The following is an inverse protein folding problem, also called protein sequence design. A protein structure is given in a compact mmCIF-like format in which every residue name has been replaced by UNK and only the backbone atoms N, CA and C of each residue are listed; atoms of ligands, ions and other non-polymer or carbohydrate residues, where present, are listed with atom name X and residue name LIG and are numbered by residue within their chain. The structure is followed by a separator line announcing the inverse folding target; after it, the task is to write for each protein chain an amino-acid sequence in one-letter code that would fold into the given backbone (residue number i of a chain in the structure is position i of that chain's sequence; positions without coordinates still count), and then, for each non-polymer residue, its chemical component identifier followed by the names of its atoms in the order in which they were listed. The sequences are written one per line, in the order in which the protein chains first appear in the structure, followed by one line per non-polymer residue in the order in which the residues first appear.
data_IF_518590540363
#
_entry.id   IF_518590540363
#
_cell.length_a   1.000
_cell.length_b   1.000
_cell.length_c   1.000
_cell.angle_alpha   90.00
_cell.angle_beta   90.00
_cell.angle_gamma   90.00
#
_symmetry.space_group_name_H-M   'P 1'
#
loop_
_entity.id
_entity.type
_entity.pdbx_description
1 polymer ?
#
# COMPACT_ATOMS: atom_id res chain seq x y z
N UNK A 1 -36.36 33.26 -16.56
CA UNK A 1 -34.69 32.79 -17.09
C UNK A 1 -33.67 33.45 -16.12
N UNK A 2 -33.52 34.40 -15.91
CA UNK A 2 -32.70 35.02 -15.18
C UNK A 2 -32.16 34.31 -13.78
N UNK A 3 -32.92 33.82 -12.85
CA UNK A 3 -33.32 33.02 -12.17
C UNK A 3 -31.81 31.64 -11.87
N UNK A 4 -32.27 31.08 -13.18
CA UNK A 4 -31.65 30.01 -13.61
C UNK A 4 -30.33 29.07 -13.82
N UNK A 5 -29.84 30.77 -14.60
CA UNK A 5 -28.52 30.84 -15.26
C UNK A 5 -28.15 30.99 -13.97
N UNK A 6 -28.01 31.86 -12.88
CA UNK A 6 -27.79 32.64 -11.45
C UNK A 6 -27.24 30.93 -11.17
N UNK A 7 -28.02 30.09 -10.26
CA UNK A 7 -27.36 29.14 -9.83
C UNK A 7 -26.90 27.89 -10.77
N UNK A 8 -26.83 28.12 -11.67
CA UNK A 8 -26.37 26.65 -12.54
C UNK A 8 -24.71 27.79 -12.24
N UNK A 9 -24.66 28.93 -12.76
CA UNK A 9 -23.07 29.46 -12.15
C UNK A 9 -22.59 29.07 -10.97
N UNK A 10 -23.49 29.45 -9.82
CA UNK A 10 -22.73 28.82 -8.65
C UNK A 10 -22.46 27.31 -8.40
N UNK A 11 -23.68 26.82 -9.08
CA UNK A 11 -23.06 25.05 -9.01
C UNK A 11 -21.61 24.70 -9.72
N UNK A 12 -21.37 25.42 -10.73
CA UNK A 12 -20.55 25.22 -11.50
C UNK A 12 -19.17 26.02 -10.83
N UNK A 13 -19.14 27.20 -10.17
CA UNK A 13 -18.30 27.72 -9.41
C UNK A 13 -17.67 26.65 -8.49
N UNK A 14 -18.60 26.49 -7.59
CA UNK A 14 -18.60 25.30 -5.96
C UNK A 14 -17.86 24.13 -6.53
N UNK A 15 -18.51 23.37 -7.80
CA UNK A 15 -17.68 22.21 -8.42
C UNK A 15 -16.24 22.36 -8.98
N UNK A 16 -15.75 23.65 -9.47
CA UNK A 16 -14.60 23.69 -9.56
C UNK A 16 -13.96 24.29 -8.73
N UNK A 17 -14.30 25.12 -7.48
CA UNK A 17 -13.65 25.26 -6.51
C UNK A 17 -13.49 23.89 -5.43
N UNK A 18 -14.24 22.81 -5.30
CA UNK A 18 -14.38 21.61 -4.55
C UNK A 18 -13.43 20.66 -5.39
N UNK A 19 -13.17 20.60 -7.00
CA UNK A 19 -12.52 19.35 -7.80
C UNK A 19 -10.87 20.24 -7.57
N UNK A 20 -11.02 21.87 -7.88
CA UNK A 20 -9.56 22.04 -7.84
C UNK A 20 -9.10 22.25 -6.19
N UNK A 21 -9.63 22.17 -4.52
CA UNK A 21 -9.28 21.75 -4.04
C UNK A 21 -8.76 20.34 -3.32
N UNK A 22 -9.58 19.52 -4.26
CA UNK A 22 -9.61 17.77 -4.34
C UNK A 22 -8.04 17.19 -5.15
N UNK A 23 -8.35 18.53 -6.64
CA UNK A 23 -6.99 17.86 -6.76
C UNK A 23 -5.94 18.79 -6.35
N UNK A 24 -5.38 19.84 -5.51
CA UNK A 24 -4.46 20.29 -5.24
C UNK A 24 -3.70 19.50 -4.06
N UNK A 25 -5.21 18.85 -3.05
CA UNK A 25 -4.83 18.15 -2.23
C UNK A 25 -4.03 16.79 -2.41
N UNK A 26 -4.73 16.01 -3.72
CA UNK A 26 -4.46 14.90 -4.09
C UNK A 26 -2.90 14.58 -4.68
N UNK A 27 -2.29 16.44 -5.30
CA UNK A 27 -1.31 16.40 -5.75
C UNK A 27 -0.45 16.69 -4.54
N UNK A 28 -0.94 17.33 -3.30
CA UNK A 28 0.15 17.49 -2.18
C UNK A 28 0.09 15.82 -1.55
N UNK A 29 -0.29 15.09 -1.17
CA UNK A 29 -0.38 13.90 -0.93
C UNK A 29 0.51 12.70 -1.70
N UNK A 30 0.19 13.30 -3.10
CA UNK A 30 1.25 12.58 -4.21
C UNK A 30 2.84 12.98 -4.14
N UNK A 31 2.73 14.52 -3.46
CA UNK A 31 4.31 14.98 -3.80
C UNK A 31 4.75 14.32 -2.22
N UNK A 32 4.23 14.06 -1.26
CA UNK A 32 4.40 13.50 -0.15
C UNK A 32 5.93 12.40 -0.10
N UNK A 33 6.30 12.72 -0.29
CA UNK A 33 7.99 11.64 -0.81
C UNK A 33 8.08 10.62 0.79
N UNK A 34 7.06 9.87 0.15
CA UNK A 34 7.09 8.89 1.28
C UNK A 34 8.62 8.31 1.62
N UNK A 35 9.24 8.84 2.15
CA UNK A 35 10.40 9.03 2.50
C UNK A 35 10.89 7.27 3.54
N UNK A 36 10.90 5.99 3.12
CA UNK A 36 11.30 4.91 3.33
C UNK A 36 12.26 5.20 4.83
N UNK A 37 11.99 5.46 5.75
CA UNK A 37 13.41 5.65 7.03
C UNK A 37 14.50 4.72 6.29
N UNK A 38 15.16 5.59 7.16
CA UNK A 38 16.78 4.81 6.79
C UNK A 38 16.51 3.40 7.96
N UNK A 39 17.07 2.00 6.79
CA UNK A 39 16.82 0.79 7.64
C UNK A 39 18.19 0.64 8.95
N UNK A 40 17.40 0.06 9.80
CA UNK A 40 18.32 0.44 11.47
C UNK A 40 18.52 -1.12 12.14
N UNK A 41 19.19 -1.17 12.75
CA UNK A 41 19.12 -2.23 13.81
C UNK A 41 19.80 -4.00 12.60
N UNK A 42 18.83 -4.89 12.79
CA UNK A 42 18.51 -5.95 11.99
C UNK A 42 18.36 -5.84 10.53
N UNK A 43 17.44 -4.83 10.73
CA UNK A 43 17.01 -4.67 8.77
C UNK A 43 18.53 -4.11 8.20
N UNK A 44 18.85 -3.28 8.68
CA UNK A 44 20.36 -2.61 8.35
C UNK A 44 21.68 -3.95 7.32
N UNK A 45 21.52 -4.56 9.30
CA UNK A 45 22.63 -5.77 8.78
C UNK A 45 22.04 -6.90 7.33
N UNK A 46 20.60 -7.37 7.32
CA UNK A 46 20.15 -7.51 6.54
C UNK A 46 20.24 -7.34 4.88
N UNK A 47 20.29 -6.12 4.99
CA UNK A 47 20.33 -5.46 3.66
C UNK A 47 22.16 -5.75 3.16
N UNK A 48 22.77 -5.53 4.20
CA UNK A 48 24.01 -5.21 3.74
C UNK A 48 24.51 -6.75 3.42
N UNK A 49 23.96 -8.03 3.91
CA UNK A 49 24.04 -9.07 3.82
C UNK A 49 23.72 -9.60 2.57
N UNK A 50 22.67 -9.21 2.14
CA UNK A 50 21.98 -9.26 1.56
C UNK A 50 22.61 -8.72 -0.39
N UNK A 51 23.35 -7.74 -0.13
CA UNK A 51 24.34 -7.32 -0.91
C UNK A 51 25.43 -8.21 -1.84
N UNK A 52 26.05 -9.24 -0.74
CA UNK A 52 26.98 -10.25 -1.24
C UNK A 52 26.16 -11.58 -1.59
N UNK A 53 25.37 -11.78 -0.70
CA UNK A 53 24.76 -13.24 -0.36
C UNK A 53 23.17 -13.05 -0.73
N UNK A 54 22.24 -13.96 -1.62
CA UNK A 54 21.26 -14.44 -1.65
C UNK A 54 20.37 -14.73 -0.40
N UNK A 55 20.65 -15.49 0.22
CA UNK A 55 20.55 -15.57 1.76
C UNK A 55 20.83 -14.92 3.00
N UNK A 56 20.39 -14.35 4.44
CA UNK A 56 20.49 -13.87 5.24
C UNK A 56 20.37 -14.18 6.52
N UNK A 57 20.91 -15.56 7.56
CA UNK A 57 20.10 -16.14 8.39
C UNK A 57 20.69 -15.74 9.87
N UNK A 58 20.08 -14.55 10.53
CA UNK A 58 20.27 -13.99 11.82
C UNK A 58 20.38 -15.21 12.46
N UNK A 59 21.36 -14.63 14.14
CA UNK A 59 21.88 -15.50 14.98
C UNK A 59 20.21 -16.75 15.29
N UNK A 60 19.05 -15.86 15.81
CA UNK A 60 18.37 -16.09 16.41
C UNK A 60 17.41 -16.77 15.08
N UNK A 61 17.40 -16.87 13.52
CA UNK A 61 17.08 -17.60 13.10
C UNK A 61 17.85 -19.47 12.90
N UNK A 62 19.07 -19.01 13.26
CA UNK A 62 19.65 -20.48 13.21
C UNK A 62 19.53 -21.60 14.07
N UNK A 63 18.21 -21.43 14.82
CA UNK A 63 17.43 -22.88 14.90
C UNK A 63 16.42 -23.43 14.13
N UNK A 64 16.38 -22.52 12.99
CA UNK A 64 15.26 -23.14 11.96
C UNK A 64 15.88 -23.30 10.56
N UNK A 65 17.12 -22.58 10.25
CA UNK A 65 17.98 -22.76 9.44
C UNK A 65 19.87 -22.35 9.63
N UNK A 66 20.19 -23.41 9.48
CA UNK A 66 21.61 -23.71 9.77
C UNK A 66 22.75 -23.77 8.58
N UNK A 67 23.95 -23.48 8.74
CA UNK A 67 24.50 -23.14 7.59
C UNK A 67 24.70 -24.39 6.44
N UNK A 68 24.34 -25.90 7.13
CA UNK A 68 24.06 -26.68 5.73
C UNK A 68 22.66 -26.16 4.91
N UNK A 69 21.84 -25.96 5.40
CA UNK A 69 20.73 -25.06 5.52
C UNK A 69 20.63 -24.03 3.95
N UNK A 70 21.53 -23.05 4.76
CA UNK A 70 21.36 -21.93 4.61
C UNK A 70 22.07 -21.91 2.85
N UNK A 71 23.16 -22.77 2.84
CA UNK A 71 24.25 -23.20 1.65
C UNK A 71 23.13 -24.21 0.46
N UNK A 72 21.89 -24.61 1.04
CA UNK A 72 21.62 -25.27 0.43
C UNK A 72 20.40 -24.39 -0.75
N UNK A 73 19.97 -23.59 0.07
CA UNK A 73 19.02 -22.71 -0.15
C UNK A 73 19.84 -21.85 -1.55
N UNK A 74 20.97 -21.12 -0.56
CA UNK A 74 21.89 -20.41 -1.92
C UNK A 74 22.24 -21.40 -3.34
N UNK A 75 22.56 -22.79 -2.91
CA UNK A 75 22.57 -22.98 -4.18
C UNK A 75 21.54 -23.57 -5.35
N UNK A 76 20.14 -23.66 -4.59
CA UNK A 76 18.98 -23.76 -5.14
C UNK A 76 18.50 -22.76 -6.12
N UNK A 77 18.84 -21.19 -5.42
CA UNK A 77 18.39 -19.91 -5.94
C UNK A 77 19.46 -19.68 -7.47
N UNK A 78 21.31 -20.16 -6.95
CA UNK A 78 22.08 -19.62 -8.10
C UNK A 78 21.46 -21.08 -9.46
N UNK A 79 21.16 -22.28 -9.15
CA UNK A 79 21.26 -23.22 -10.31
C UNK A 79 20.15 -22.67 -10.96
N UNK A 80 19.18 -22.03 -10.60
CA UNK A 80 17.80 -21.84 -11.16
C UNK A 80 17.79 -20.27 -11.53
N UNK A 81 18.65 -19.49 -11.53
CA UNK A 81 18.82 -17.76 -11.59
C UNK A 81 17.80 -16.93 -10.97
N UNK A 82 17.08 -17.69 -9.83
CA UNK A 82 15.93 -17.35 -9.38
C UNK A 82 16.04 -15.48 -8.82
N UNK A 83 15.60 -14.97 -9.09
CA UNK A 83 15.01 -13.32 -8.31
C UNK A 83 14.75 -13.43 -7.25
N UNK A 84 15.45 -14.46 -6.26
CA UNK A 84 14.81 -13.91 -4.99
C UNK A 84 15.82 -13.79 -3.79
N UNK A 85 15.87 -13.29 -2.82
CA UNK A 85 16.38 -13.19 -1.66
C UNK A 85 15.63 -13.84 -0.10
N UNK A 86 16.36 -14.42 0.78
CA UNK A 86 15.34 -14.73 1.92
C UNK A 86 16.56 -14.22 3.03
N UNK A 87 15.33 -14.12 3.96
CA UNK A 87 16.03 -14.06 5.21
C UNK A 87 14.89 -14.58 6.32
N UNK A 88 16.31 -15.24 7.03
CA UNK A 88 15.20 -16.45 7.88
C UNK A 88 15.87 -15.32 9.48
N UNK A 89 15.14 -15.16 10.36
CA UNK A 89 14.91 -14.36 11.81
C UNK A 89 13.76 -14.40 12.82
N UNK A 90 14.01 -14.67 13.66
CA UNK A 90 12.93 -14.91 14.97
C UNK A 90 12.42 -13.35 14.90
N UNK A 91 10.93 -13.42 14.69
CA UNK A 91 10.17 -11.97 15.32
C UNK A 91 10.47 -11.46 16.50
N UNK A 92 10.52 -10.25 16.75
CA UNK A 92 10.85 -9.32 17.53
C UNK A 92 10.25 -8.27 17.47
N UNK A 93 9.82 -7.66 18.73
CA UNK A 93 9.08 -5.93 18.71
C UNK A 93 9.99 -5.36 18.79
N UNK A 94 11.58 -5.92 19.70
CA UNK A 94 12.66 -5.23 20.35
C UNK A 94 13.82 -4.74 18.88
N UNK A 95 13.14 -5.78 17.85
CA UNK A 95 14.49 -5.49 16.79
C UNK A 95 14.99 -3.96 15.93
N UNK A 96 14.22 -2.87 16.48
CA UNK A 96 14.11 -2.08 15.55
C UNK A 96 13.45 -1.40 14.66
N UNK A 97 12.81 -2.78 14.26
CA UNK A 97 12.18 -2.64 12.59
C UNK A 97 10.44 -2.45 12.92
N UNK A 98 10.07 -1.99 14.60
CA UNK A 98 8.51 -1.75 14.20
C UNK A 98 8.30 -0.42 13.23
N UNK A 99 7.54 -0.30 12.17
CA UNK A 99 7.73 0.77 11.76
C UNK A 99 5.89 1.07 11.56
N UNK A 100 5.28 1.68 11.93
CA UNK A 100 3.66 1.43 12.06
C UNK A 100 3.08 1.29 10.76
N UNK A 101 4.00 1.59 9.47
CA UNK A 101 3.19 1.16 8.57
C UNK A 101 3.95 0.74 7.01
N UNK A 102 5.20 -0.13 7.71
CA UNK A 102 6.27 -0.63 6.94
C UNK A 102 6.47 -1.87 7.37
N UNK A 103 6.39 -2.91 6.93
CA UNK A 103 7.07 -4.31 7.17
C UNK A 103 8.58 -4.72 7.69
N UNK A 104 9.22 -5.06 7.47
CA UNK A 104 10.20 -5.26 7.41
C UNK A 104 11.22 -5.78 6.57
N UNK A 105 10.10 -6.57 5.73
CA UNK A 105 10.41 -7.66 3.99
C UNK A 105 10.12 -5.76 3.10
N UNK A 106 9.08 -5.11 3.41
CA UNK A 106 8.97 -3.95 2.65
C UNK A 106 10.36 -3.09 3.00
N UNK A 107 10.71 -2.89 4.12
CA UNK A 107 11.73 -2.26 4.25
C UNK A 107 13.41 -2.74 3.69
N UNK A 108 13.51 -4.54 3.86
CA UNK A 108 14.67 -4.58 2.79
C UNK A 108 14.56 -4.29 1.47
N UNK A 109 13.26 -4.89 0.81
CA UNK A 109 13.47 -5.03 -0.51
C UNK A 109 13.00 -3.73 -1.35
N UNK A 110 12.77 -2.41 -1.10
CA UNK A 110 12.90 -1.06 -0.94
C UNK A 110 14.27 -0.56 -1.19
N UNK A 111 15.64 -1.44 -0.29
CA UNK A 111 16.75 -0.45 0.21
C UNK A 111 17.81 -1.99 -1.14
N UNK A 112 17.07 -2.95 -1.50
CA UNK A 112 18.03 -3.40 -2.41
C UNK A 112 18.29 -2.80 -3.76
N UNK A 113 17.49 -2.24 -4.15
CA UNK A 113 17.65 -1.54 -5.55
C UNK A 113 18.10 -2.68 -6.31
N UNK A 114 17.15 -3.63 -6.36
CA UNK A 114 16.85 -4.62 -7.99
C UNK A 114 15.88 -5.02 -7.68
N UNK A 115 15.10 -5.82 -8.69
CA UNK A 115 13.95 -6.58 -8.69
C UNK A 115 14.18 -7.83 -8.47
N UNK A 116 13.95 -7.67 -7.08
CA UNK A 116 13.81 -9.31 -5.98
C UNK A 116 12.78 -9.84 -5.58
N UNK A 117 12.18 -10.87 -5.71
CA UNK A 117 11.23 -11.35 -4.50
C UNK A 117 11.86 -11.72 -3.18
N UNK A 118 11.56 -10.84 -2.24
CA UNK A 118 12.13 -11.14 -0.57
C UNK A 118 11.07 -11.88 -0.12
N UNK A 119 11.69 -13.18 0.70
CA UNK A 119 10.93 -14.03 1.79
C UNK A 119 11.89 -13.81 2.89
N UNK A 120 10.60 -13.35 3.73
CA UNK A 120 11.28 -13.19 5.33
C UNK A 120 10.75 -14.16 6.07
N UNK A 121 11.66 -15.03 6.39
CA UNK A 121 10.73 -16.01 7.00
C UNK A 121 11.38 -15.63 8.60
N UNK A 122 9.53 -15.76 9.38
CA UNK A 122 9.77 -15.40 10.89
C UNK A 122 9.41 -17.03 11.60
N UNK A 123 9.38 -18.09 11.19
CA UNK A 123 8.83 -19.28 12.17
C UNK A 123 8.23 -20.10 11.15
N UNK A 124 7.30 -20.97 11.77
CA UNK A 124 6.83 -21.81 11.25
C UNK A 124 5.28 -21.40 10.72
N UNK A 125 4.94 -20.31 11.48
CA UNK A 125 3.79 -20.02 10.93
C UNK A 125 3.54 -18.71 10.67
N UNK A 126 4.79 -17.78 10.42
CA UNK A 126 4.96 -16.51 10.20
C UNK A 126 6.01 -16.21 9.05
N UNK A 127 5.41 -15.57 7.87
CA UNK A 127 6.36 -15.91 6.92
C UNK A 127 5.88 -14.37 5.80
N UNK A 128 6.47 -13.60 5.17
CA UNK A 128 5.70 -12.34 4.43
C UNK A 128 6.79 -12.58 3.29
N UNK A 129 6.12 -12.51 1.96
CA UNK A 129 7.06 -12.22 0.52
C UNK A 129 6.57 -10.90 0.10
N UNK A 130 7.59 -10.29 -0.59
CA UNK A 130 7.28 -9.00 -1.08
C UNK A 130 8.40 -8.59 -2.37
N UNK A 131 7.66 -7.82 -3.07
CA UNK A 131 8.66 -7.42 -4.04
C UNK A 131 8.83 -5.50 -3.80
N UNK A 132 9.32 -5.11 -4.92
CA UNK A 132 9.74 -3.97 -4.58
C UNK A 132 8.94 -2.97 -5.38
N UNK A 133 8.31 -1.60 -4.82
CA UNK A 133 7.36 -0.69 -5.46
C UNK A 133 7.85 -0.92 -7.23
N UNK A 134 6.91 -1.10 -7.62
CA UNK A 134 6.70 -1.31 -9.35
C UNK A 134 6.56 -2.44 -10.31
N UNK A 135 7.12 -3.26 -8.80
CA UNK A 135 7.09 -4.77 -9.53
C UNK A 135 5.88 -5.61 -8.78
N UNK A 136 5.10 -6.92 -9.49
CA UNK A 136 4.23 -7.35 -8.47
C UNK A 136 4.64 -9.21 -9.32
N UNK A 137 4.08 -10.09 -8.25
CA UNK A 137 4.48 -11.42 -8.48
C UNK A 137 3.60 -12.27 -9.52
N UNK A 138 3.55 -12.65 -10.61
CA UNK A 138 3.58 -13.94 -11.48
C UNK A 138 2.98 -15.24 -10.74
N UNK A 139 2.35 -15.61 -9.95
CA UNK A 139 1.53 -16.62 -10.02
C UNK A 139 0.56 -17.46 -10.61
N UNK A 140 1.13 -18.56 -11.53
CA UNK A 140 0.46 -19.32 -12.50
C UNK A 140 -0.24 -20.13 -11.66
N UNK A 141 -2.03 -19.65 -11.52
CA UNK A 141 -3.18 -20.46 -11.12
C UNK A 141 -3.63 -19.69 -10.02
N UNK A 142 -3.20 -18.37 -9.87
CA UNK A 142 -3.87 -17.40 -8.63
C UNK A 142 -4.80 -16.47 -9.47
N UNK A 143 -5.81 -16.48 -9.75
CA UNK A 143 -6.87 -15.12 -9.68
C UNK A 143 -6.06 -14.54 -8.50
N UNK A 144 -6.40 -12.79 -8.99
CA UNK A 144 -6.00 -11.63 -8.06
C UNK A 144 -6.27 -11.21 -6.82
N UNK A 145 -6.87 -12.27 -6.11
CA UNK A 145 -7.35 -12.80 -4.44
C UNK A 145 -6.16 -13.71 -3.83
N UNK A 146 -5.34 -13.17 -2.91
CA UNK A 146 -4.85 -12.97 -1.84
C UNK A 146 -3.92 -14.54 -1.73
N UNK A 147 -2.76 -14.64 -1.39
CA UNK A 147 -2.03 -14.86 -0.31
C UNK A 147 -2.28 -16.03 -0.02
N UNK A 148 -1.37 -17.35 -0.83
CA UNK A 148 -1.03 -18.07 -0.14
C UNK A 148 0.40 -17.88 0.05
N UNK A 149 0.42 -17.25 1.63
CA UNK A 149 1.64 -17.09 1.95
C UNK A 149 2.27 -18.41 2.43
N UNK A 150 3.25 -19.09 1.84
CA UNK A 150 3.45 -20.41 1.56
C UNK A 150 3.38 -21.14 3.36
N UNK A 151 2.40 -21.98 3.03
CA UNK A 151 1.63 -22.92 4.54
C UNK A 151 3.31 -23.50 4.62
N UNK A 152 3.64 -22.92 5.56
CA UNK A 152 5.15 -23.66 6.09
C UNK A 152 5.06 -24.52 7.41
N UNK A 153 4.00 -25.29 7.52
CA UNK A 153 4.20 -26.33 8.58
C UNK A 153 4.97 -27.49 8.23
N UNK A 154 6.41 -26.89 8.82
CA UNK A 154 7.30 -28.14 8.71
C UNK A 154 8.74 -27.42 9.35
N UNK A 155 9.51 -28.25 8.29
CA UNK A 155 10.92 -27.90 8.10
C UNK A 155 11.51 -27.11 7.28
N UNK A 156 11.82 -25.50 8.15
CA UNK A 156 12.09 -24.37 7.27
C UNK A 156 12.83 -24.77 5.81
N UNK A 157 14.09 -25.40 6.07
CA UNK A 157 14.89 -26.48 4.65
C UNK A 157 14.06 -26.71 3.77
N UNK A 158 13.56 -27.54 4.23
CA UNK A 158 12.91 -28.32 3.75
C UNK A 158 11.39 -27.34 2.37
N UNK A 159 10.85 -27.26 3.66
CA UNK A 159 9.36 -25.77 3.30
C UNK A 159 10.32 -24.88 2.42
N UNK A 160 11.58 -24.32 2.77
CA UNK A 160 11.90 -23.25 1.10
C UNK A 160 12.48 -23.85 0.17
N UNK A 161 13.15 -25.31 -0.14
CA UNK A 161 13.48 -26.11 -1.52
C UNK A 161 11.87 -25.76 -2.29
N UNK A 162 11.44 -26.57 -1.30
CA UNK A 162 9.78 -26.89 -2.04
C UNK A 162 9.17 -25.45 -2.35
N UNK A 163 9.25 -24.95 -2.17
CA UNK A 163 8.18 -23.33 -2.31
C UNK A 163 9.42 -22.88 -3.31
N UNK A 164 10.54 -22.61 -3.21
CA UNK A 164 11.21 -22.31 -4.25
C UNK A 164 11.45 -23.31 -5.38
N UNK A 165 11.19 -24.24 -5.38
CA UNK A 165 10.95 -25.21 -6.58
C UNK A 165 10.04 -25.13 -7.69
N UNK A 166 8.87 -24.42 -6.81
CA UNK A 166 7.69 -24.10 -7.14
C UNK A 166 7.61 -22.32 -8.03
N UNK A 167 8.95 -21.44 -7.60
CA UNK A 167 8.83 -20.26 -8.04
C UNK A 167 9.31 -20.45 -9.68
N UNK A 168 8.35 -20.11 -10.43
CA UNK A 168 8.85 -19.26 -11.89
C UNK A 168 10.03 -18.63 -11.54
N UNK A 169 11.21 -18.72 -13.05
CA UNK A 169 12.20 -18.10 -12.83
C UNK A 169 11.54 -16.74 -13.72
N UNK A 170 10.21 -16.33 -14.10
CA UNK A 170 9.72 -15.01 -14.58
C UNK A 170 8.80 -14.66 -13.53
N UNK A 171 9.45 -14.51 -12.34
CA UNK A 171 8.10 -14.30 -10.86
C UNK A 171 8.07 -13.04 -11.24
N UNK A 172 8.65 -11.95 -11.62
CA UNK A 172 8.38 -10.66 -11.41
C UNK A 172 7.83 -10.04 -12.45
N UNK A 173 7.30 -9.47 -12.46
CA UNK A 173 6.26 -8.43 -13.77
C UNK A 173 6.63 -7.32 -12.73
N UNK A 174 6.95 -6.28 -14.00
CA UNK A 174 6.75 -4.95 -13.86
C UNK A 174 5.03 -4.24 -13.89
N UNK A 175 4.72 -4.03 -12.64
CA UNK A 175 3.77 -3.24 -12.99
C UNK A 175 2.84 -2.39 -13.26
N UNK A 176 2.17 -2.84 -14.49
CA UNK A 176 1.80 -1.50 -15.17
C UNK A 176 0.69 -0.69 -14.35
N UNK A 177 0.84 -0.42 -13.02
CA UNK A 177 0.47 0.80 -12.46
C UNK A 177 -1.46 0.34 -12.73
N UNK A 178 -1.84 -0.56 -11.95
CA UNK A 178 -3.45 -0.46 -11.65
C UNK A 178 -3.65 0.54 -10.16
N UNK A 179 -3.11 1.59 -10.34
CA UNK A 179 -3.59 2.62 -9.31
C UNK A 179 -4.39 3.14 -9.04
N UNK A 180 -5.52 1.97 -8.55
CA UNK A 180 -6.57 1.83 -8.02
C UNK A 180 -7.42 2.63 -6.95
N UNK A 181 -6.26 3.39 -6.17
CA UNK A 181 -6.32 4.42 -5.53
C UNK A 181 -5.08 5.92 -5.54
N UNK A 182 -4.37 5.37 -6.17
CA UNK A 182 -3.11 6.44 -6.59
C UNK A 182 -2.99 6.76 -7.38
N UNK A 183 -3.96 6.72 -8.96
CA UNK A 183 -3.94 7.42 -10.02
C UNK A 183 -5.11 8.51 -10.19
N UNK A 184 -5.35 9.74 -11.18
CA UNK A 184 -5.95 10.32 -11.39
C UNK A 184 -7.64 9.94 -11.09
N UNK A 185 -7.98 8.66 -11.46
CA UNK A 185 -8.97 8.24 -11.55
C UNK A 185 -10.06 7.87 -10.36
N UNK A 186 -8.54 7.09 -9.57
CA UNK A 186 -8.87 6.55 -8.12
C UNK A 186 -8.85 7.56 -7.21
N UNK A 187 -7.76 9.15 -6.86
CA UNK A 187 -7.99 10.22 -6.41
C UNK A 187 -9.69 10.66 -6.54
N UNK A 188 -9.56 10.79 -7.72
CA UNK A 188 -10.95 11.29 -7.72
C UNK A 188 -12.53 10.36 -7.65
N UNK A 189 -12.40 9.28 -7.45
CA UNK A 189 -13.35 8.28 -6.63
C UNK A 189 -13.71 8.32 -5.45
N UNK A 190 -12.05 8.40 -4.76
CA UNK A 190 -11.77 8.36 -3.45
C UNK A 190 -11.88 9.65 -2.99
N UNK A 191 -11.99 10.76 -3.41
CA UNK A 191 -12.38 12.02 -3.25
C UNK A 191 -13.76 12.47 -3.08
N UNK A 192 -14.80 12.09 -4.02
CA UNK A 192 -15.83 11.64 -4.40
C UNK A 192 -16.54 10.93 -2.81
N UNK A 193 -15.95 9.89 -2.72
CA UNK A 193 -16.29 8.86 -1.82
C UNK A 193 -16.03 9.28 -0.38
N UNK A 194 -15.15 10.30 0.05
CA UNK A 194 -14.65 10.69 1.34
C UNK A 194 -15.44 12.67 1.32
N UNK A 195 -15.53 13.24 -0.14
CA UNK A 195 -16.18 14.58 -0.22
C UNK A 195 -17.62 14.55 0.18
N UNK A 196 -18.40 13.26 -0.19
CA UNK A 196 -20.15 13.62 -0.08
C UNK A 196 -20.57 13.32 0.93
N UNK A 197 -20.10 12.75 1.68
CA UNK A 197 -20.55 12.23 3.40
C UNK A 197 -20.34 14.16 4.06
N UNK A 198 -18.65 14.57 3.67
CA UNK A 198 -19.03 15.62 4.45
C UNK A 198 -19.61 17.07 4.09
N UNK A 199 -19.70 16.94 2.84
CA UNK A 199 -20.38 18.23 2.31
C UNK A 199 -22.19 18.04 2.52
N UNK A 200 -22.54 16.79 2.62
CA UNK A 200 -23.85 16.28 2.82
C UNK A 200 -24.19 16.41 4.68
N UNK A 201 -23.16 16.08 5.64
CA UNK A 201 -23.20 16.76 6.50
C UNK A 201 -23.05 18.02 7.40
N UNK A 202 -21.75 18.87 6.54
CA UNK A 202 -22.01 20.57 6.40
C UNK A 202 -23.61 20.80 6.42
N UNK A 203 -24.27 20.45 4.77
CA UNK A 203 -25.33 20.80 4.68
C UNK A 203 -26.75 20.11 5.51
N UNK A 204 -26.74 19.04 6.37
CA UNK A 204 -27.30 18.47 7.29
C UNK A 204 -27.33 19.22 8.43
N UNK A 205 -26.38 19.73 8.70
CA UNK A 205 -25.80 20.88 10.11
C UNK A 205 -26.18 21.76 10.13
N UNK A 206 -26.03 22.71 8.80
CA UNK A 206 -26.68 23.61 8.40
C UNK A 206 -27.97 23.69 8.65
N UNK A 207 -29.06 22.55 7.96
CA UNK A 207 -30.27 23.07 7.83
C UNK A 207 -30.81 22.45 9.56
N UNK A 208 -30.47 21.66 10.41
CA UNK A 208 -30.37 21.74 11.40
C UNK A 208 -30.49 22.86 12.14
N UNK A 209 -29.50 23.91 12.37
CA UNK A 209 -28.97 25.38 12.94
C UNK A 209 -30.05 25.74 12.53
N UNK A 210 -30.26 26.10 10.92
CA UNK A 210 -31.93 27.12 10.56
C UNK A 210 -33.06 26.76 11.37
N UNK A 211 -33.62 25.01 11.44
CA UNK A 211 -34.65 24.61 12.25
C UNK A 211 -34.96 24.81 13.46
N UNK A 212 -33.61 25.08 14.25
CA UNK A 212 -33.77 25.22 15.88
C UNK A 212 -33.44 27.34 15.99
N UNK A 213 -33.11 27.92 14.78
CA UNK A 213 -33.73 29.19 14.44
C UNK A 213 -35.34 29.27 14.04
N UNK A 214 -35.85 28.37 14.22
CA UNK A 214 -37.44 28.56 13.47
C UNK A 214 -37.41 28.46 12.39
N UNK A 215 -36.56 28.58 11.40
CA UNK A 215 -36.49 29.13 9.85
C UNK A 215 -36.53 27.46 9.08
N UNK A 216 -37.35 27.36 8.09
CA UNK A 216 -37.23 26.06 7.15
C UNK A 216 -36.21 25.93 6.70
N UNK A 217 -36.09 24.27 6.59
CA UNK A 217 -34.92 23.82 6.11
C UNK A 217 -34.88 24.36 3.99
N UNK A 218 -35.84 24.50 3.89
CA UNK A 218 -35.90 25.16 2.29
C UNK A 218 -35.17 26.13 2.53
N UNK A 219 -34.22 26.71 1.51
CA UNK A 219 -33.81 28.24 0.88
C UNK A 219 -35.40 28.66 0.59
N UNK A 220 -36.06 29.14 0.86
CA UNK A 220 -37.07 29.52 -0.09
C UNK A 220 -36.69 30.93 -1.18
N UNK A 221 -36.59 30.58 -2.57
CA UNK A 221 -36.17 31.63 -3.21
C UNK A 221 -36.78 32.98 -2.41
N UNK A 222 -35.88 34.00 -2.67
CA UNK A 222 -36.49 35.45 -2.48
C UNK A 222 -37.54 35.69 -3.25
N UNK A 223 -38.89 36.23 -2.58
CA UNK A 223 -39.84 36.91 -3.00
C UNK A 223 -39.10 38.22 -4.33
N UNK A 224 -40.09 38.14 -5.47
CA UNK A 224 -39.71 38.78 -6.47
C UNK A 224 -40.71 40.12 -5.50
N UNK A 225 -40.04 41.08 -6.06
CA UNK A 225 -40.23 42.79 -5.69
C UNK A 225 -41.76 42.85 -5.97
N UNK A 226 -42.94 43.13 -5.05
CA UNK A 226 -43.91 43.24 -5.86
C UNK A 226 -43.86 44.61 -6.12
N UNK A 227 -44.59 44.93 -7.37
CA UNK A 227 -44.87 45.78 -7.80
C UNK A 227 -45.69 46.40 -7.53
N UNK A 228 -45.72 47.57 -6.56
CA UNK A 228 -47.10 48.38 -5.99
C UNK A 228 -47.29 49.58 -7.13
N UNK A 229 -48.08 49.22 -7.58
CA UNK A 229 -49.09 49.91 -8.54
C UNK A 229 -49.53 51.50 -7.77
#
# INVERSE_FOLDING_TARGET
MRFLRSRVTHALVALAVGSGAAAATVSRMGDDDWTVPEPRDRVAVAIASLEDDPVYVSPDGRAWLDEDGEAAVEAHIAERDLPVRVVVWQPSTKAGYQHPTLSPAQQIVTYLDEPVLLVLWQGPDDSLVDAPDGWKTRYPGYDETWEQEPTFLGDTRTDLEDWLSSVPTDVLEESTGSDYYGGTGGGIAFGLLVGLPVVGGIALAAGLVRLGAGRGFRARPPSAPSERR
#
